data_IF_411296483431
#
_entry.id   IF_411296483431
#
_cell.length_a   1.000
_cell.length_b   1.000
_cell.length_c   1.000
_cell.angle_alpha   90.00
_cell.angle_beta   90.00
_cell.angle_gamma   90.00
#
_symmetry.space_group_name_H-M   'P 1'
#
loop_
_entity.id
_entity.type
_entity.pdbx_description
1 polymer ?
#
# COMPACT_ATOMS: atom_id res chain seq x y z
N UNK A 1 -46.19 -41.12 -12.00
CA UNK A 1 -44.77 -41.34 -12.13
C UNK A 1 -44.44 -39.86 -13.03
N UNK A 2 -44.95 -38.80 -12.68
CA UNK A 2 -44.79 -37.96 -13.74
C UNK A 2 -44.71 -36.36 -12.86
N UNK A 3 -44.07 -35.97 -11.62
CA UNK A 3 -42.63 -34.99 -10.90
C UNK A 3 -41.89 -34.71 -10.80
N UNK A 4 -41.00 -35.53 -11.37
CA UNK A 4 -39.38 -35.49 -11.22
C UNK A 4 -38.67 -34.04 -11.97
N UNK A 5 -39.67 -34.71 -13.36
CA UNK A 5 -38.45 -34.04 -14.60
C UNK A 5 -38.65 -31.56 -14.45
N UNK A 6 -39.80 -31.83 -14.17
CA UNK A 6 -40.07 -29.83 -13.34
C UNK A 6 -38.62 -29.40 -12.93
N UNK A 7 -37.92 -29.98 -12.15
CA UNK A 7 -37.45 -29.32 -11.18
C UNK A 7 -36.00 -29.57 -11.27
N UNK A 8 -35.72 -30.28 -12.49
CA UNK A 8 -34.12 -30.39 -13.11
C UNK A 8 -33.79 -29.27 -13.96
N UNK A 9 -35.44 -28.79 -14.96
CA UNK A 9 -35.28 -27.48 -15.97
C UNK A 9 -34.79 -26.15 -15.61
N UNK A 10 -35.53 -25.70 -14.39
CA UNK A 10 -35.51 -24.84 -13.27
C UNK A 10 -33.97 -24.94 -12.95
N UNK A 11 -33.35 -25.77 -12.45
CA UNK A 11 -31.69 -25.20 -11.81
C UNK A 11 -30.76 -25.07 -13.09
N UNK A 12 -31.12 -25.69 -14.40
CA UNK A 12 -30.43 -25.21 -15.26
C UNK A 12 -30.68 -24.10 -16.02
N UNK A 13 -31.81 -23.71 -15.98
CA UNK A 13 -32.01 -22.60 -16.25
C UNK A 13 -31.52 -21.10 -15.25
N UNK A 14 -31.38 -21.52 -13.92
CA UNK A 14 -30.60 -20.69 -12.96
C UNK A 14 -29.07 -20.52 -13.24
N UNK A 15 -28.84 -21.57 -13.41
CA UNK A 15 -27.33 -22.09 -13.80
C UNK A 15 -26.49 -21.50 -14.73
N UNK A 16 -27.83 -21.50 -16.01
CA UNK A 16 -27.34 -20.55 -17.47
C UNK A 16 -27.51 -18.57 -17.23
N UNK A 17 -28.27 -18.40 -16.01
CA UNK A 17 -28.68 -17.20 -16.24
C UNK A 17 -27.52 -16.36 -15.43
N UNK A 18 -27.21 -17.29 -14.30
CA UNK A 18 -25.31 -16.95 -13.58
C UNK A 18 -24.40 -17.09 -14.18
N UNK A 19 -23.94 -17.38 -15.81
CA UNK A 19 -22.96 -17.53 -16.53
C UNK A 19 -23.16 -16.18 -17.54
N UNK A 20 -23.62 -15.57 -17.53
CA UNK A 20 -23.89 -14.23 -18.52
C UNK A 20 -23.83 -12.54 -17.80
N UNK A 21 -23.57 -12.60 -16.82
CA UNK A 21 -22.49 -11.16 -16.42
C UNK A 21 -21.10 -11.64 -16.26
N UNK A 22 -20.46 -11.75 -17.86
CA UNK A 22 -19.36 -11.09 -17.49
C UNK A 22 -19.10 -9.88 -16.97
N UNK A 23 -18.42 -9.58 -16.22
CA UNK A 23 -18.35 -8.00 -15.61
C UNK A 23 -17.68 -7.52 -16.24
N UNK A 24 -17.09 -6.82 -17.54
CA UNK A 24 -16.29 -5.63 -17.65
C UNK A 24 -15.71 -4.66 -17.01
N UNK A 25 -14.53 -5.15 -16.31
CA UNK A 25 -14.24 -4.02 -15.42
C UNK A 25 -14.07 -2.91 -16.44
N UNK A 26 -14.12 -1.35 -15.56
CA UNK A 26 -13.92 -0.43 -15.95
C UNK A 26 -12.48 0.05 -16.60
N UNK A 27 -12.52 0.78 -17.89
CA UNK A 27 -10.81 0.89 -18.19
C UNK A 27 -10.19 1.74 -17.70
N UNK A 28 -10.61 2.52 -16.24
CA UNK A 28 -9.69 3.41 -15.32
C UNK A 28 -8.82 1.89 -14.59
N UNK A 29 -10.15 1.08 -14.21
CA UNK A 29 -9.33 0.73 -13.17
C UNK A 29 -8.39 -0.39 -14.25
N UNK A 30 -8.53 -1.01 -15.36
CA UNK A 30 -7.56 -1.78 -16.28
C UNK A 30 -6.33 -0.90 -16.19
N UNK A 31 -6.28 0.27 -16.45
CA UNK A 31 -5.16 0.95 -16.60
C UNK A 31 -4.15 1.25 -15.58
N UNK A 32 -4.97 0.69 -14.51
CA UNK A 32 -4.29 1.14 -12.96
C UNK A 32 -3.06 0.07 -12.92
N UNK A 33 -2.23 0.38 -12.35
CA UNK A 33 -0.76 -0.91 -12.26
C UNK A 33 -1.46 -2.05 -11.09
N UNK A 34 -1.16 -3.03 -11.34
CA UNK A 34 -1.95 -4.36 -10.73
C UNK A 34 -0.92 -5.08 -10.67
N UNK A 35 -0.61 -5.44 -9.08
CA UNK A 35 0.38 -6.28 -8.67
C UNK A 35 0.10 -8.11 -8.10
N UNK A 36 0.52 -8.56 -8.51
CA UNK A 36 1.39 -9.69 -7.78
C UNK A 36 1.95 -10.18 -6.46
N UNK A 37 1.20 -10.28 -5.08
CA UNK A 37 2.48 -10.46 -4.11
C UNK A 37 2.23 -12.26 -3.93
N UNK A 38 3.64 -12.55 -4.18
CA UNK A 38 3.96 -14.37 -4.24
C UNK A 38 5.09 -14.01 -2.51
N UNK A 39 5.24 -15.53 -2.73
CA UNK A 39 6.16 -16.00 -1.67
C UNK A 39 6.47 -17.29 -2.03
N UNK A 40 7.91 -17.67 -2.81
CA UNK A 40 8.38 -18.71 -3.05
C UNK A 40 9.25 -19.53 -2.20
N UNK A 41 9.15 -20.89 -2.30
CA UNK A 41 10.14 -22.01 -1.02
C UNK A 41 9.57 -21.63 0.08
N UNK A 42 10.34 -21.98 1.00
CA UNK A 42 9.14 -22.63 2.32
C UNK A 42 9.40 -21.68 3.14
N UNK A 43 8.78 -20.74 3.77
CA UNK A 43 9.08 -19.65 4.69
C UNK A 43 8.30 -19.92 5.83
N UNK A 44 8.92 -18.91 7.10
CA UNK A 44 7.92 -18.99 8.66
C UNK A 44 6.72 -18.68 8.27
N UNK A 45 6.31 -18.50 9.29
CA UNK A 45 4.66 -18.12 9.64
C UNK A 45 4.81 -16.76 9.64
N UNK A 46 5.65 -16.10 10.17
CA UNK A 46 5.94 -14.54 10.31
C UNK A 46 5.94 -14.05 8.84
N UNK A 47 6.89 -14.62 7.89
CA UNK A 47 6.90 -13.89 6.81
C UNK A 47 5.64 -14.45 5.88
N UNK A 48 5.18 -15.35 6.10
CA UNK A 48 4.03 -15.59 5.79
C UNK A 48 2.63 -14.78 5.85
N UNK A 49 2.45 -14.20 7.06
CA UNK A 49 1.31 -13.26 7.39
C UNK A 49 2.04 -11.63 7.06
N UNK A 50 3.81 -11.45 6.59
CA UNK A 50 3.91 -10.00 5.97
C UNK A 50 3.95 -10.13 4.57
N UNK A 51 3.70 -11.50 3.94
CA UNK A 51 3.14 -11.10 2.55
C UNK A 51 1.76 -11.28 2.46
N UNK A 52 1.20 -11.70 3.54
CA UNK A 52 -0.36 -11.24 3.66
C UNK A 52 -0.82 -9.10 4.09
N UNK A 53 0.32 -9.06 4.92
CA UNK A 53 0.15 -7.59 4.90
C UNK A 53 0.26 -6.69 4.07
N UNK A 54 1.50 -7.01 3.34
CA UNK A 54 1.91 -6.12 2.17
C UNK A 54 0.49 -6.44 1.08
N UNK A 55 0.07 -7.35 0.75
CA UNK A 55 -1.49 -7.74 -0.17
C UNK A 55 -1.98 -6.56 0.49
N UNK A 56 -2.47 -6.56 1.43
CA UNK A 56 -3.07 -5.57 2.19
C UNK A 56 -2.82 -3.54 1.70
N UNK A 57 -1.19 -3.59 2.19
CA UNK A 57 -0.63 -2.07 1.54
C UNK A 57 -1.37 -1.93 0.35
N UNK A 58 -1.13 -2.92 -1.27
CA UNK A 58 -1.17 -2.89 -2.43
C UNK A 58 -2.66 -2.82 -3.12
N UNK A 59 -3.77 -3.49 -2.03
CA UNK A 59 -5.44 -3.25 -2.24
C UNK A 59 -5.42 -1.93 -2.54
N UNK A 60 -6.53 -1.73 -3.71
CA UNK A 60 -7.14 -2.47 -4.22
C UNK A 60 -6.67 -3.55 -5.45
N UNK A 61 -5.49 -2.64 -5.91
CA UNK A 61 -4.88 -3.28 -7.58
C UNK A 61 -3.76 -4.56 -7.05
N UNK A 62 -4.56 -5.27 -6.09
CA UNK A 62 -4.20 -6.40 -6.20
C UNK A 62 -4.41 -7.98 -6.07
N UNK A 63 -4.03 -8.90 -6.70
CA UNK A 63 -5.15 -10.08 -5.71
C UNK A 63 -4.91 -10.15 -4.12
N UNK A 64 -5.25 -10.20 -3.40
CA UNK A 64 -5.71 -10.13 -2.09
C UNK A 64 -5.65 -11.65 -1.40
N UNK A 65 -6.53 -12.40 -2.31
CA UNK A 65 -6.80 -13.83 -1.92
C UNK A 65 -6.25 -14.64 -2.95
N UNK A 66 -5.27 -14.17 -3.44
CA UNK A 66 -3.77 -15.06 -4.30
C UNK A 66 -3.58 -16.33 -3.37
N UNK A 67 -3.94 -17.92 -3.55
CA UNK A 67 -3.45 -18.83 -3.41
C UNK A 67 -2.10 -19.32 -4.34
N UNK A 68 -0.94 -19.37 -3.16
CA UNK A 68 0.27 -19.88 -3.61
C UNK A 68 0.69 -21.38 -3.28
N UNK A 69 1.07 -21.95 -4.46
CA UNK A 69 0.87 -23.84 -4.51
C UNK A 69 2.60 -23.86 -4.73
N UNK A 70 2.85 -24.89 -3.48
CA UNK A 70 4.40 -25.19 -4.31
C UNK A 70 5.01 -25.46 -5.11
N UNK A 71 3.58 -26.01 -6.19
CA UNK A 71 4.65 -26.29 -7.67
C UNK A 71 4.10 -24.96 -8.34
N UNK A 72 3.64 -24.22 -7.76
CA UNK A 72 3.70 -22.73 -9.33
C UNK A 72 4.99 -22.50 -9.17
N UNK A 73 4.97 -22.27 -10.67
CA UNK A 73 6.29 -22.02 -11.22
C UNK A 73 6.22 -20.08 -11.63
N UNK A 74 7.53 -19.67 -11.85
CA UNK A 74 7.29 -18.16 -12.25
C UNK A 74 6.23 -17.61 -13.54
N UNK A 75 6.58 -18.68 -14.18
CA UNK A 75 6.20 -18.43 -15.54
C UNK A 75 4.57 -18.82 -15.55
N UNK A 76 4.08 -19.51 -14.72
CA UNK A 76 2.53 -19.91 -14.33
C UNK A 76 1.92 -18.41 -13.96
N UNK A 77 2.66 -17.60 -13.16
CA UNK A 77 2.39 -16.05 -12.14
C UNK A 77 2.49 -15.37 -13.92
N UNK A 78 3.25 -15.35 -14.88
CA UNK A 78 3.90 -14.65 -15.97
C UNK A 78 2.36 -14.62 -16.96
N UNK A 79 2.18 -16.12 -16.85
CA UNK A 79 0.95 -16.46 -18.16
C UNK A 79 -0.29 -15.97 -17.55
N UNK A 80 -1.15 -16.00 -16.53
CA UNK A 80 -1.97 -15.84 -15.75
C UNK A 80 -1.48 -13.38 -15.71
N UNK A 81 -0.32 -12.94 -15.46
CA UNK A 81 -0.67 -11.53 -15.72
C UNK A 81 -1.17 -11.05 -16.86
N UNK A 82 -0.61 -11.61 -17.79
CA UNK A 82 -0.87 -10.71 -18.98
C UNK A 82 -3.02 -10.89 -19.50
N UNK A 83 -3.83 -11.87 -19.62
CA UNK A 83 -5.06 -11.19 -19.31
C UNK A 83 -5.56 -10.59 -18.02
N UNK A 84 -4.79 -10.36 -17.30
CA UNK A 84 -4.69 -9.33 -15.53
C UNK A 84 -4.46 -8.32 -15.42
N UNK A 85 -4.07 -7.60 -16.66
CA UNK A 85 -3.08 -6.92 -17.16
C UNK A 85 -2.13 -6.42 -15.12
N UNK A 86 -1.62 -7.28 -15.22
CA UNK A 86 -0.32 -7.00 -13.49
C UNK A 86 0.44 -6.60 -14.58
N UNK A 87 1.48 -5.41 -13.80
CA UNK A 87 2.59 -5.07 -14.57
C UNK A 87 3.33 -4.98 -13.29
N UNK A 88 3.22 -5.83 -11.69
CA UNK A 88 4.56 -5.87 -11.49
C UNK A 88 4.19 -7.24 -10.80
N UNK A 89 5.34 -7.85 -10.28
CA UNK A 89 5.54 -9.18 -9.22
C UNK A 89 6.33 -9.12 -8.16
N UNK A 90 6.05 -9.16 -7.03
CA UNK A 90 6.31 -8.99 -5.87
C UNK A 90 6.61 -10.22 -4.96
N UNK A 91 7.97 -10.91 -4.87
CA UNK A 91 8.12 -12.22 -4.40
C UNK A 91 9.01 -12.01 -3.39
N UNK A 92 8.44 -12.81 -2.12
CA UNK A 92 9.07 -12.63 -0.65
C UNK A 92 10.28 -14.47 -0.81
N UNK A 93 10.92 -13.87 -0.93
CA UNK A 93 11.78 -15.67 -0.34
C UNK A 93 12.93 -15.20 0.59
N UNK A 94 12.70 -16.54 1.26
CA UNK A 94 13.70 -16.90 2.15
C UNK A 94 15.30 -17.82 1.99
N UNK A 95 15.98 -17.74 2.54
CA UNK A 95 17.23 -18.43 2.20
C UNK A 95 18.01 -18.38 3.77
N UNK A 96 18.87 -19.26 3.43
CA UNK A 96 20.00 -19.26 4.99
C UNK A 96 20.75 -18.30 5.28
N UNK A 97 21.00 -17.22 3.69
CA UNK A 97 21.53 -15.69 4.11
C UNK A 97 20.11 -14.13 4.65
N UNK A 98 19.09 -15.21 4.47
CA UNK A 98 18.17 -14.08 5.03
C UNK A 98 17.04 -14.03 4.45
N UNK A 99 16.12 -13.11 4.40
CA UNK A 99 14.94 -12.55 3.82
C UNK A 99 14.86 -11.90 2.61
N UNK A 100 14.83 -12.16 1.07
CA UNK A 100 14.92 -11.65 0.02
C UNK A 100 13.64 -11.07 -0.58
N UNK A 101 13.32 -9.94 -1.09
CA UNK A 101 12.43 -9.25 -1.57
C UNK A 101 12.48 -9.08 -3.25
N UNK A 102 11.42 -9.21 -3.84
CA UNK A 102 11.85 -9.10 -5.18
C UNK A 102 11.02 -8.13 -5.53
N UNK A 103 11.30 -7.26 -6.94
CA UNK A 103 10.17 -6.73 -7.75
C UNK A 103 10.73 -6.61 -8.70
N UNK A 104 9.91 -7.18 -9.43
CA UNK A 104 9.72 -7.26 -10.86
C UNK A 104 8.93 -6.51 -12.00
N UNK A 105 8.98 -6.03 -13.03
CA UNK A 105 8.01 -5.57 -13.50
C UNK A 105 8.15 -6.60 -15.15
N UNK A 106 6.38 -6.83 -15.34
CA UNK A 106 5.98 -7.85 -16.09
C UNK A 106 5.72 -6.73 -17.29
N UNK A 107 6.02 -7.62 -18.59
CA UNK A 107 6.50 -9.06 -18.77
C UNK A 107 8.01 -9.16 -18.72
N UNK A 108 8.91 -8.49 -18.99
CA UNK A 108 10.52 -8.96 -19.50
C UNK A 108 11.40 -8.32 -18.37
N UNK A 109 10.81 -7.70 -17.54
CA UNK A 109 11.69 -7.09 -16.09
C UNK A 109 11.80 -5.40 -16.43
N UNK A 110 12.38 -4.55 -15.63
CA UNK A 110 13.56 -5.53 -14.73
C UNK A 110 13.28 -5.93 -13.72
N UNK A 111 14.11 -6.18 -13.24
CA UNK A 111 14.18 -7.26 -11.45
C UNK A 111 14.83 -6.46 -10.47
N UNK A 112 14.42 -6.07 -9.90
CA UNK A 112 15.00 -5.22 -8.39
C UNK A 112 15.11 -6.49 -7.10
N UNK A 113 16.16 -7.27 -6.85
CA UNK A 113 16.62 -7.82 -5.52
C UNK A 113 17.02 -6.96 -3.97
N UNK A 114 16.37 -6.80 -3.33
CA UNK A 114 16.05 -6.09 -2.15
C UNK A 114 16.52 -7.46 -1.02
N UNK A 115 17.55 -6.89 0.03
CA UNK A 115 17.55 -7.97 1.50
C UNK A 115 16.78 -6.79 2.28
N UNK A 116 15.34 -7.87 3.17
CA UNK A 116 15.01 -7.50 4.00
C UNK A 116 16.08 -7.86 5.20
N UNK A 117 16.48 -6.18 5.95
CA UNK A 117 16.73 -6.67 6.48
C UNK A 117 16.40 -6.58 7.99
N UNK A 118 15.01 -5.47 8.00
CA UNK A 118 14.36 -5.58 8.93
C UNK A 118 12.77 -5.69 9.14
N UNK A 119 12.45 -5.78 9.69
CA UNK A 119 10.70 -6.10 9.26
C UNK A 119 9.76 -5.80 10.93
N UNK A 120 8.56 -5.37 10.74
CA UNK A 120 7.64 -5.15 11.80
C UNK A 120 6.14 -5.55 11.11
N UNK A 121 5.08 -6.29 11.77
CA UNK A 121 3.99 -7.09 10.61
C UNK A 121 3.00 -5.87 11.37
N UNK A 122 2.05 -5.44 10.68
CA UNK A 122 1.34 -5.25 10.74
C UNK A 122 0.18 -5.15 12.42
N UNK A 123 0.24 -6.11 12.84
CA UNK A 123 -0.82 -6.30 13.76
C UNK A 123 -0.06 -5.61 15.10
N UNK A 124 1.92 -6.01 14.87
CA UNK A 124 2.67 -5.69 16.42
C UNK A 124 2.69 -3.81 16.31
N UNK A 125 2.80 -3.39 15.17
CA UNK A 125 2.40 -1.75 14.87
C UNK A 125 0.88 -1.18 15.42
N UNK A 126 0.42 -1.81 14.89
CA UNK A 126 -1.26 -1.33 15.51
C UNK A 126 -1.24 -1.79 16.94
N UNK A 127 -0.71 -2.77 17.62
CA UNK A 127 -1.19 -3.15 18.73
C UNK A 127 0.41 -2.22 19.58
N UNK A 128 1.23 -1.08 19.02
CA UNK A 128 1.86 -0.45 19.76
C UNK A 128 1.13 0.99 19.91
N UNK A 129 0.60 1.10 19.15
CA UNK A 129 -0.41 2.39 18.97
C UNK A 129 -0.96 2.91 20.31
N UNK A 130 -1.28 3.61 20.81
CA UNK A 130 -2.61 4.07 22.02
C UNK A 130 -3.81 3.98 21.68
N UNK A 131 -4.18 4.37 20.31
CA UNK A 131 -5.58 3.89 19.87
C UNK A 131 -5.30 3.47 18.14
N UNK A 132 -6.46 2.09 18.33
CA UNK A 132 -6.05 1.23 17.33
C UNK A 132 -7.13 1.43 16.22
N UNK A 133 -6.59 2.20 15.26
CA UNK A 133 -8.01 2.63 14.57
C UNK A 133 -7.87 1.81 12.93
N UNK A 134 -8.11 1.01 12.52
CA UNK A 134 -7.83 0.10 11.52
C UNK A 134 -9.54 -0.20 11.05
N UNK A 135 -9.24 0.70 9.78
CA UNK A 135 -11.09 0.43 9.18
C UNK A 135 -11.11 0.12 7.79
N UNK A 136 -11.06 -1.22 7.46
CA UNK A 136 -11.65 -1.89 5.96
C UNK A 136 -11.96 -1.01 5.05
N UNK A 137 -12.30 0.28 5.03
CA UNK A 137 -13.06 0.35 4.24
C UNK A 137 -11.76 1.67 3.58
N UNK A 138 -10.76 1.95 4.67
CA UNK A 138 -9.06 2.64 4.18
C UNK A 138 -8.61 1.78 2.55
N UNK A 139 -8.80 0.56 2.41
CA UNK A 139 -8.24 -0.46 1.75
C UNK A 139 -8.69 -0.44 0.32
N UNK A 140 -10.07 0.16 0.77
CA UNK A 140 -10.48 0.41 -0.85
C UNK A 140 -10.53 1.45 -1.95
N UNK A 141 -8.86 2.40 -1.31
CA UNK A 141 -8.81 3.30 -1.92
C UNK A 141 -7.32 2.96 -1.75
N UNK A 142 -6.77 3.54 -3.02
CA UNK A 142 -5.15 3.36 -3.27
C UNK A 142 -4.58 3.75 -2.53
N UNK A 143 -3.45 3.61 -1.90
CA UNK A 143 -2.37 4.41 -1.13
C UNK A 143 -1.82 5.58 -1.94
N UNK A 144 -1.49 7.00 -1.65
CA UNK A 144 -0.39 7.81 -2.21
C UNK A 144 0.76 7.47 -2.12
N UNK A 145 1.79 7.40 -2.98
CA UNK A 145 2.94 6.99 -2.69
C UNK A 145 3.61 8.59 -2.26
N UNK A 146 4.70 8.71 -1.43
CA UNK A 146 5.66 9.38 -0.93
C UNK A 146 7.08 8.97 -0.76
N UNK A 147 7.58 9.59 -1.69
CA UNK A 147 9.41 9.41 -1.74
C UNK A 147 10.46 10.64 -1.35
N UNK A 148 11.00 10.07 -0.21
CA UNK A 148 11.91 10.84 0.25
C UNK A 148 13.22 10.36 -0.05
N UNK A 149 14.90 11.61 -0.47
CA UNK A 149 16.08 11.01 -0.89
C UNK A 149 16.10 10.22 -2.18
N UNK A 150 15.51 10.43 -3.14
CA UNK A 150 15.75 9.40 -4.39
C UNK A 150 16.68 10.24 -4.99
N UNK A 151 16.76 11.28 -4.36
CA UNK A 151 17.49 11.94 -5.93
C UNK A 151 18.92 12.13 -6.10
N UNK A 152 19.51 10.96 -6.06
CA UNK A 152 21.20 10.61 -6.25
C UNK A 152 21.62 10.46 -8.28
N UNK A 153 22.49 10.10 -8.00
CA UNK A 153 23.32 10.52 -9.14
C UNK A 153 23.56 8.89 -10.24
N UNK A 154 23.10 7.95 -8.94
CA UNK A 154 23.36 6.03 -9.03
C UNK A 154 22.05 6.39 -10.49
N UNK A 155 22.12 5.26 -11.67
CA UNK A 155 21.12 5.11 -12.19
C UNK A 155 20.32 3.92 -11.61
N UNK A 156 20.75 3.27 -10.60
CA UNK A 156 20.44 2.19 -9.76
C UNK A 156 19.11 2.75 -8.95
N UNK A 157 19.58 4.43 -8.61
CA UNK A 157 18.39 4.74 -7.37
C UNK A 157 17.52 5.76 -8.21
N UNK A 158 17.55 6.03 -9.65
CA UNK A 158 16.95 6.55 -10.05
C UNK A 158 16.16 5.52 -10.76
N UNK A 159 16.48 4.46 -11.19
CA UNK A 159 15.61 2.67 -11.95
C UNK A 159 14.50 2.76 -10.31
N UNK A 160 14.88 2.66 -9.27
CA UNK A 160 14.48 2.08 -8.20
C UNK A 160 13.39 3.11 -8.18
N UNK A 161 13.46 4.62 -8.30
CA UNK A 161 12.32 5.82 -7.55
C UNK A 161 11.50 5.59 -8.88
N UNK A 162 11.77 5.27 -9.91
CA UNK A 162 10.83 4.88 -11.75
C UNK A 162 9.95 3.51 -10.88
N UNK A 163 10.34 2.35 -10.50
CA UNK A 163 9.67 1.17 -9.89
C UNK A 163 8.87 1.13 -8.96
N UNK A 164 8.89 2.38 -7.72
CA UNK A 164 8.11 2.54 -6.66
C UNK A 164 7.31 3.38 -7.19
N UNK A 165 7.36 4.59 -8.04
CA UNK A 165 6.19 5.01 -8.33
C UNK A 165 5.38 4.26 -9.26
N UNK A 166 6.27 3.51 -10.24
CA UNK A 166 4.57 2.67 -11.18
C UNK A 166 4.37 1.57 -10.79
N UNK A 167 4.74 0.88 -9.36
CA UNK A 167 3.94 -0.04 -8.70
C UNK A 167 2.54 0.72 -8.05
N UNK A 168 2.37 2.04 -8.25
CA UNK A 168 1.22 2.59 -7.71
C UNK A 168 0.38 3.40 -8.56
N UNK A 169 -0.81 3.82 -8.47
CA UNK A 169 -1.58 4.53 -9.59
C UNK A 169 -1.03 5.95 -9.27
N UNK A 170 -1.02 6.44 -10.56
CA UNK A 170 -0.26 8.18 -10.80
C UNK A 170 -1.40 8.88 -10.05
N UNK A 171 -1.27 9.51 -9.57
CA UNK A 171 -1.97 11.25 -9.19
C UNK A 171 -1.89 12.21 -9.59
N UNK A 172 -3.03 12.59 -10.49
CA UNK A 172 -3.28 13.47 -11.44
C UNK A 172 -3.77 14.87 -10.21
N UNK A 173 -2.65 15.50 -9.84
CA UNK A 173 -2.82 16.61 -8.61
C UNK A 173 -3.79 17.52 -8.74
N UNK A 174 -3.91 17.81 -9.99
CA UNK A 174 -5.39 19.15 -10.63
C UNK A 174 -6.93 18.41 -10.48
N UNK A 175 -6.80 16.92 -10.54
CA UNK A 175 -8.26 16.37 -10.60
C UNK A 175 -8.43 15.66 -9.17
N UNK A 176 -7.42 15.12 -8.09
CA UNK A 176 -7.49 14.75 -7.21
C UNK A 176 -8.53 14.88 -6.59
N UNK A 177 -9.73 13.99 -5.92
CA UNK A 177 -10.31 14.09 -4.91
C UNK A 177 -9.98 13.94 -3.75
N UNK A 178 -9.47 15.03 -2.50
CA UNK A 178 -9.14 14.52 -1.22
C UNK A 178 -9.57 13.09 -0.85
N UNK A 179 -11.04 13.05 -0.90
CA UNK A 179 -11.48 12.18 -0.19
C UNK A 179 -11.49 10.53 -0.76
N UNK A 180 -10.38 10.78 -1.93
CA UNK A 180 -10.04 9.08 -2.05
C UNK A 180 -8.31 8.79 -1.49
N UNK A 181 -7.96 9.71 -1.15
CA UNK A 181 -6.78 9.98 -0.14
C UNK A 181 -6.58 9.73 1.22
N UNK A 182 -6.67 8.38 1.58
CA UNK A 182 -6.96 8.09 2.71
C UNK A 182 -5.34 7.28 3.42
N UNK A 183 -4.87 7.19 1.96
CA UNK A 183 -3.79 6.11 3.23
C UNK A 183 -2.51 6.59 2.04
N UNK A 184 -1.34 6.87 2.92
CA UNK A 184 0.06 6.38 2.03
C UNK A 184 0.83 5.86 2.68
N UNK A 185 2.07 5.72 1.64
CA UNK A 185 2.82 5.14 1.60
C UNK A 185 4.40 5.80 1.56
N UNK A 186 4.90 5.87 2.41
CA UNK A 186 6.00 6.56 2.85
C UNK A 186 7.42 5.57 2.49
N UNK A 187 8.36 6.31 1.48
CA UNK A 187 9.27 5.16 1.54
C UNK A 187 10.67 6.72 1.26
N UNK A 188 11.55 5.94 2.51
CA UNK A 188 12.79 6.84 2.53
C UNK A 188 13.96 6.11 2.58
N UNK A 189 14.92 6.94 1.25
CA UNK A 189 16.54 6.19 1.38
C UNK A 189 17.10 6.53 2.26
N UNK A 190 17.97 6.22 2.82
CA UNK A 190 19.00 6.87 3.54
C UNK A 190 20.46 6.39 2.37
N UNK A 191 20.82 7.55 2.30
CA UNK A 191 22.14 7.61 1.12
C UNK A 191 23.44 7.35 2.07
N UNK A 192 23.41 7.23 2.65
CA UNK A 192 24.64 6.18 3.56
C UNK A 192 24.78 5.28 4.25
N UNK A 193 23.78 5.03 5.21
CA UNK A 193 23.62 3.53 4.83
C UNK A 193 22.88 2.76 3.88
N UNK A 194 22.44 3.24 2.90
CA UNK A 194 21.67 2.92 1.39
C UNK A 194 20.78 2.07 1.77
N UNK A 195 20.48 1.95 2.96
CA UNK A 195 18.44 1.41 3.24
C UNK A 195 17.22 2.25 3.01
N UNK A 196 16.18 1.28 2.52
CA UNK A 196 15.21 2.37 2.32
C UNK A 196 14.10 1.61 3.57
N UNK A 197 13.53 2.76 4.07
CA UNK A 197 12.35 2.64 4.88
C UNK A 197 11.45 2.25 4.33
N UNK A 198 10.53 1.53 4.47
CA UNK A 198 9.04 1.90 3.60
C UNK A 198 7.96 1.65 5.30
N UNK A 199 7.10 2.57 4.94
CA UNK A 199 6.19 2.76 5.84
C UNK A 199 4.77 3.08 5.39
N UNK A 200 3.71 2.22 6.40
CA UNK A 200 2.22 2.64 5.71
C UNK A 200 1.42 3.31 6.95
N UNK A 201 0.66 4.29 6.18
CA UNK A 201 -0.18 5.05 7.31
C UNK A 201 -1.36 5.59 6.30
N UNK A 202 -2.54 5.47 7.69
CA UNK A 202 -3.37 6.41 7.26
C UNK A 202 -3.64 7.72 7.67
N UNK A 203 -4.30 8.45 6.79
CA UNK A 203 -4.96 9.76 7.10
C UNK A 203 -5.76 10.11 7.38
N UNK A 204 -5.85 11.26 8.35
CA UNK A 204 -7.39 11.47 8.83
C UNK A 204 -7.14 12.89 9.03
N UNK A 205 -8.41 13.58 8.72
CA UNK A 205 -8.37 14.87 8.64
C UNK A 205 -10.00 15.07 10.05
N UNK A 206 -9.19 16.59 10.44
CA UNK A 206 -9.86 16.65 11.83
C UNK A 206 -9.84 18.33 11.61
N UNK A 207 -11.59 18.80 11.68
CA UNK A 207 -11.96 20.32 12.00
C UNK A 207 -10.85 20.52 13.21
N UNK A 208 -10.35 22.06 12.46
CA UNK A 208 -9.69 22.77 13.71
C UNK A 208 -10.50 24.29 14.27
N UNK A 209 -9.90 24.94 15.57
CA UNK A 209 -11.07 25.91 15.90
C UNK A 209 -12.22 25.55 16.38
N UNK A 210 -12.65 24.31 16.66
CA UNK A 210 -13.56 23.79 17.28
C UNK A 210 -13.62 23.01 18.72
N UNK A 211 -14.18 23.38 20.06
CA UNK A 211 -13.91 22.60 21.42
C UNK A 211 -13.81 21.78 20.99
N UNK A 212 -13.57 20.52 22.22
CA UNK A 212 -13.48 19.01 21.99
C UNK A 212 -14.83 18.34 22.18
N UNK A 213 -15.70 19.61 22.86
CA UNK A 213 -17.20 18.66 23.08
C UNK A 213 -18.20 18.91 22.10
N UNK A 214 -17.69 20.28 20.61
CA UNK A 214 -17.87 20.56 19.52
C UNK A 214 -17.80 19.21 18.31
N UNK A 215 -16.59 19.32 18.68
CA UNK A 215 -16.03 18.05 17.90
C UNK A 215 -16.89 16.88 18.30
N UNK A 216 -16.30 16.30 19.27
CA UNK A 216 -17.07 14.99 19.26
C UNK A 216 -18.71 15.00 18.99
N UNK A 217 -19.42 16.08 19.10
CA UNK A 217 -20.91 16.17 18.35
C UNK A 217 -21.23 16.39 16.63
N UNK A 218 -20.18 17.18 16.64
CA UNK A 218 -20.01 16.83 14.73
C UNK A 218 -19.45 15.94 14.05
N UNK A 219 -19.03 15.23 15.10
CA UNK A 219 -18.33 13.53 14.52
C UNK A 219 -19.12 12.43 14.86
N UNK A 220 -20.29 12.82 15.39
CA UNK A 220 -21.31 11.84 16.49
C UNK A 220 -20.61 10.80 17.21
N UNK A 221 -19.96 11.02 17.65
CA UNK A 221 -18.51 10.19 18.63
C UNK A 221 -19.35 10.95 20.10
N UNK A 222 -20.36 10.85 20.21
CA UNK A 222 -21.63 11.52 21.57
C UNK A 222 -21.49 10.27 22.76
N UNK A 223 -20.97 10.10 23.41
CA UNK A 223 -21.43 9.37 24.67
C UNK A 223 -22.69 8.88 24.77
N UNK A 224 -23.12 8.48 25.90
CA UNK A 224 -24.63 8.11 26.11
C UNK A 224 -24.88 9.32 26.98
N UNK A 225 -25.55 10.33 26.43
CA UNK A 225 -26.00 11.71 27.48
C UNK A 225 -27.23 11.56 28.28
N UNK A 226 -27.92 10.28 28.43
CA UNK A 226 -28.96 10.21 29.50
C UNK A 226 -28.94 10.56 30.73
N UNK A 227 -27.06 10.98 31.41
CA UNK A 227 -27.18 11.27 32.60
C UNK A 227 -26.30 12.76 32.93
N UNK A 228 -27.23 13.24 31.95
CA UNK A 228 -26.90 15.08 31.69
C UNK A 228 -28.10 15.64 31.52
N UNK A 229 -28.73 16.87 32.14
CA UNK A 229 -29.79 17.40 32.33
C UNK A 229 -29.99 18.87 30.86
N UNK A 230 -28.25 19.30 30.48
CA UNK A 230 -28.21 20.43 29.60
C UNK A 230 -27.17 19.80 28.61
N UNK A 231 -27.04 19.81 27.33
CA UNK A 231 -26.66 20.20 25.95
C UNK A 231 -24.79 20.88 26.69
N UNK A 232 -25.33 21.76 27.32
CA UNK A 232 -23.86 22.69 27.66
C UNK A 232 -23.42 22.19 28.90
N UNK A 233 -23.71 21.28 30.12
CA UNK A 233 -23.01 20.96 30.74
C UNK A 233 -22.12 19.50 30.58
N UNK A 234 -22.14 19.21 29.30
CA UNK A 234 -21.67 18.18 28.67
C UNK A 234 -20.26 19.11 27.87
N UNK A 235 -20.72 20.22 27.28
CA UNK A 235 -19.73 21.02 26.55
C UNK A 235 -18.35 21.63 27.14
N UNK A 236 -18.87 21.57 28.74
CA UNK A 236 -18.09 22.37 29.69
C UNK A 236 -17.53 21.71 30.32
N UNK A 237 -17.82 20.38 31.18
CA UNK A 237 -17.49 19.35 31.82
C UNK A 237 -15.86 18.93 30.64
N UNK A 238 -14.73 19.17 31.13
CA UNK A 238 -13.54 18.92 30.92
C UNK A 238 -12.75 17.73 31.43
N UNK A 239 -13.54 17.14 32.06
CA UNK A 239 -12.84 15.88 32.58
C UNK A 239 -13.36 14.49 31.51
N UNK A 240 -14.56 14.77 31.55
CA UNK A 240 -15.62 13.61 30.03
C UNK A 240 -15.12 14.13 28.89
N UNK A 241 -14.00 14.70 28.59
CA UNK A 241 -13.31 15.23 27.15
C UNK A 241 -11.76 15.04 27.52
N UNK A 242 -11.26 13.83 28.26
CA UNK A 242 -10.11 13.27 28.51
C UNK A 242 -9.60 12.35 26.69
N UNK A 243 -9.78 12.80 26.22
CA UNK A 243 -9.02 12.19 24.86
C UNK A 243 -7.93 13.17 25.10
N UNK A 244 -6.54 12.09 25.39
CA UNK A 244 -5.82 12.86 25.43
C UNK A 244 -5.37 13.46 23.87
N UNK A 245 -6.10 13.93 23.45
CA UNK A 245 -5.19 14.80 21.95
C UNK A 245 -4.31 14.95 22.01
N UNK A 246 -3.09 14.40 20.88
CA UNK A 246 -1.75 14.85 20.69
C UNK A 246 -1.72 15.98 20.55
N UNK A 247 -1.24 16.89 21.50
CA UNK A 247 -1.18 18.37 21.04
C UNK A 247 -1.03 18.84 19.46
N UNK A 248 -2.36 19.48 19.04
CA UNK A 248 -2.48 19.53 17.57
C UNK A 248 -1.17 20.85 17.44
N UNK A 249 0.05 20.36 16.61
CA UNK A 249 1.42 21.18 16.15
C UNK A 249 0.38 22.14 15.26
N UNK A 250 0.90 22.96 15.38
CA UNK A 250 0.76 24.19 14.24
C UNK A 250 0.57 23.93 12.70
N UNK A 251 2.08 23.29 12.69
CA UNK A 251 2.60 22.76 11.47
C UNK A 251 1.61 21.53 10.76
N UNK A 252 0.63 20.83 11.17
CA UNK A 252 -0.27 20.11 11.00
C UNK A 252 -1.54 21.14 10.42
N UNK A 253 -2.01 21.64 9.95
CA UNK A 253 -2.87 22.58 10.01
C UNK A 253 -2.78 22.82 8.51
N UNK A 254 -3.87 22.64 7.84
CA UNK A 254 -3.55 23.14 6.10
C UNK A 254 -5.34 23.77 6.01
N UNK A 255 -5.24 24.52 5.27
CA UNK A 255 -6.74 25.06 4.69
C UNK A 255 -6.92 23.79 3.71
N UNK A 256 -8.28 23.75 3.52
CA UNK A 256 -8.52 22.42 2.67
C UNK A 256 -9.39 22.84 1.46
N UNK A 257 -9.09 22.98 0.23
CA UNK A 257 -9.58 23.72 -0.90
C UNK A 257 -10.97 23.01 -0.86
N UNK A 258 -11.05 21.70 -0.74
CA UNK A 258 -12.35 21.11 -0.91
C UNK A 258 -13.23 20.57 -0.23
N UNK A 259 -14.42 20.11 -0.30
CA UNK A 259 -15.32 19.53 0.78
C UNK A 259 -15.29 18.44 1.18
N UNK A 260 -14.39 17.81 2.55
CA UNK A 260 -14.29 16.49 3.02
C UNK A 260 -15.16 15.72 3.39
N UNK A 261 -15.22 14.54 3.14
CA UNK A 261 -16.38 13.38 3.89
C UNK A 261 -16.35 13.64 5.24
N UNK A 262 -15.33 13.78 5.79
CA UNK A 262 -15.28 13.47 7.49
C UNK A 262 -16.17 15.16 8.16
N UNK A 263 -16.61 14.72 8.82
CA UNK A 263 -17.72 15.58 9.44
C UNK A 263 -17.10 16.56 9.73
N UNK A 264 -17.61 18.30 9.34
CA UNK A 264 -17.07 19.04 10.27
C UNK A 264 -16.00 19.93 9.99
N UNK A 265 -15.64 19.37 8.23
CA UNK A 265 -14.59 19.99 7.20
C UNK A 265 -15.13 20.86 6.68
N UNK A 266 -15.53 21.70 6.38
CA UNK A 266 -15.70 22.76 5.16
C UNK A 266 -15.01 23.53 4.45
N UNK A 267 -15.22 23.45 3.19
CA UNK A 267 -14.33 24.34 2.58
C UNK A 267 -13.72 25.56 2.91
N UNK A 268 -12.70 25.93 2.77
CA UNK A 268 -11.70 27.14 3.62
C UNK A 268 -11.82 27.59 4.88
N UNK A 269 -11.91 26.25 5.56
CA UNK A 269 -11.61 26.54 6.89
C UNK A 269 -10.06 25.07 7.47
N UNK A 270 -9.49 25.68 8.44
CA UNK A 270 -8.59 25.19 8.93
C UNK A 270 -8.61 23.57 9.12
N UNK A 271 -8.18 22.58 8.58
CA UNK A 271 -8.24 21.37 9.02
C UNK A 271 -7.01 20.87 9.16
N UNK A 272 -6.95 19.81 10.62
CA UNK A 272 -5.95 19.33 11.15
C UNK A 272 -5.88 17.62 10.33
N UNK A 273 -4.52 17.39 9.95
CA UNK A 273 -4.31 15.98 8.97
C UNK A 273 -3.36 15.55 9.90
N UNK A 274 -3.83 14.26 10.36
CA UNK A 274 -3.37 13.35 11.38
C UNK A 274 -3.33 12.56 10.28
N UNK A 275 -1.86 11.36 11.08
CA UNK A 275 -1.43 10.40 10.13
C UNK A 275 -0.86 8.55 11.32
N UNK A 276 -1.62 7.60 11.17
CA UNK A 276 -1.29 7.00 11.73
C UNK A 276 -0.93 5.83 11.68
N UNK A 277 -0.17 5.13 11.64
CA UNK A 277 0.37 4.03 11.46
C UNK A 277 0.19 2.68 11.11
N UNK A 278 -0.04 1.89 10.00
CA UNK A 278 -0.93 0.74 10.05
C UNK A 278 0.07 -0.10 9.51
N UNK A 279 1.41 0.07 9.56
CA UNK A 279 2.63 -1.22 9.03
C UNK A 279 2.06 -1.97 7.72
N UNK A 280 2.66 -2.68 7.48
CA UNK A 280 3.92 -3.15 8.07
C UNK A 280 5.02 -2.34 8.03
N UNK A 281 6.11 -2.48 9.12
CA UNK A 281 7.24 -1.72 8.48
C UNK A 281 8.20 -2.94 7.86
N UNK A 282 9.26 -2.19 6.96
CA UNK A 282 10.39 -2.68 6.13
C UNK A 282 11.09 -1.75 5.60
N UNK A 283 12.59 -2.73 6.14
CA UNK A 283 14.13 -1.92 6.07
C UNK A 283 14.53 -2.90 4.98
N UNK A 284 14.82 -2.00 4.00
CA UNK A 284 15.58 -3.04 2.77
C UNK A 284 16.14 -2.39 2.00
N UNK A 285 17.46 -3.45 1.40
CA UNK A 285 18.96 -2.85 1.19
C UNK A 285 18.68 -3.59 -0.34
N UNK A 286 19.11 -2.59 -1.44
CA UNK A 286 19.35 -2.81 -2.86
C UNK A 286 20.57 -3.92 -2.70
N UNK A 287 20.12 -5.18 -3.17
CA UNK A 287 21.18 -5.70 -3.77
C UNK A 287 21.63 -6.21 -5.00
N UNK A 288 21.10 -6.29 -6.42
CA UNK A 288 20.93 -6.30 -7.30
C UNK A 288 20.38 -6.21 -8.33
N UNK A 289 20.42 -5.35 -9.43
CA UNK A 289 19.41 -5.24 -10.62
C UNK A 289 19.43 -6.33 -11.51
N UNK A 290 18.46 -6.74 -12.22
CA UNK A 290 18.63 -7.95 -13.58
C UNK A 290 18.23 -6.70 -14.44
N UNK A 291 18.42 -6.97 -15.42
CA UNK A 291 18.07 -6.42 -16.90
C UNK A 291 16.35 -7.02 -17.24
N UNK A 292 16.56 -8.58 -16.90
CA UNK A 292 15.03 -9.35 -17.24
C UNK A 292 14.01 -9.59 -16.00
N UNK A 293 13.29 -10.63 -16.10
CA UNK A 293 12.64 -11.16 -15.69
C UNK A 293 13.11 -12.55 -14.07
N UNK A 294 14.16 -11.84 -13.15
CA UNK A 294 14.85 -12.86 -12.94
C UNK A 294 15.94 -13.63 -13.50
N UNK A 295 16.20 -13.18 -14.40
CA UNK A 295 17.21 -13.71 -15.26
C UNK A 295 17.80 -12.92 -16.01
N UNK A 296 18.81 -12.67 -16.74
CA UNK A 296 19.33 -11.89 -17.75
C UNK A 296 20.70 -11.17 -16.92
N UNK A 297 21.27 -10.33 -17.72
CA UNK A 297 22.58 -9.64 -17.47
C UNK A 297 22.39 -8.65 -15.98
N UNK A 298 23.20 -8.40 -15.00
CA UNK A 298 22.98 -7.91 -13.73
C UNK A 298 23.86 -6.49 -14.29
N UNK A 299 22.92 -5.70 -14.50
CA UNK A 299 23.09 -3.85 -14.21
C UNK A 299 23.51 -3.46 -13.48
N UNK A 300 23.53 -3.60 -11.77
CA UNK A 300 23.89 -3.54 -10.19
C UNK A 300 23.98 -4.51 -9.84
N UNK A 301 24.85 -4.53 -8.79
CA UNK A 301 25.80 -5.23 -7.92
C UNK A 301 25.78 -4.72 -6.86
N UNK A 302 25.49 -4.71 -5.18
CA UNK A 302 26.43 -3.47 -4.72
C UNK A 302 27.31 -4.53 -3.96
N UNK A 303 27.76 -5.57 -3.62
CA UNK A 303 29.31 -6.45 -3.58
C UNK A 303 30.07 -6.67 -4.50
N UNK A 304 29.57 -6.66 -5.76
CA UNK A 304 30.56 -7.58 -6.85
C UNK A 304 30.37 -5.99 -7.98
N UNK A 305 31.52 -5.24 -7.78
CA UNK A 305 31.65 -4.41 -8.87
C UNK A 305 32.39 -5.02 -9.99
N UNK A 306 31.77 -4.72 -11.29
CA UNK A 306 32.11 -4.96 -12.94
C UNK A 306 33.49 -5.12 -12.95
N UNK A 307 34.30 -5.44 -13.26
CA UNK A 307 35.98 -4.80 -13.75
C UNK A 307 35.75 -3.85 -14.78
N UNK A 308 35.92 -2.86 -14.37
CA UNK A 308 35.92 -1.44 -15.18
C UNK A 308 36.83 -2.09 -16.82
N UNK A 309 35.76 -2.06 -17.81
CA UNK A 309 36.56 -1.72 -19.14
C UNK A 309 37.19 -0.82 -19.20
N UNK A 310 38.63 -1.39 -19.06
CA UNK A 310 39.53 -0.46 -19.34
C UNK A 310 39.44 -0.01 -20.84
N UNK A 311 39.09 1.57 -21.25
CA UNK A 311 39.12 2.29 -22.04
C UNK A 311 40.43 1.66 -22.91
N UNK A 312 40.61 1.48 -24.27
CA UNK A 312 41.96 1.15 -24.60
C UNK A 312 41.64 2.49 -25.37
N UNK A 313 42.78 3.09 -24.55
CA UNK A 313 43.20 4.46 -25.05
C UNK A 313 45.01 3.98 -25.04
N UNK A 314 44.88 3.33 -26.41
CA UNK A 314 45.78 2.61 -27.25
C UNK A 314 45.73 2.70 -28.22
N UNK A 315 45.48 3.60 -29.17
CA UNK A 315 45.64 3.54 -30.51
C UNK A 315 45.44 4.41 -31.24
N UNK A 316 46.28 6.17 -30.81
CA UNK A 316 46.32 6.97 -31.67
C UNK A 316 48.09 7.20 -31.18
N UNK A 317 49.00 6.53 -32.32
CA UNK A 317 50.45 6.73 -32.67
C UNK A 317 50.95 6.32 -34.08
#
# INVERSE_FOLDING_TARGET
MGSKRKSTVKKNKRLKKLKKTVYEEPEELKRAPHSFVIHRGQIGKSLLQLVKDFRKVMEPFTAASLQVYKKNTIKDFVALAGPMHVSHLCVFTSSDTGVNFRVARLPQGPTMTFKLVNYALSKDVVSSLRKQMVNPKLFSHAPLIVMNNFTGEGLHINLMATMFQNMFPTINVTKVNLNDIKRCVLMNYNPETKLIEFRHYAITTVPVGLSKGVKKIVQSKVPDLSNFDDIDEFLLKPELLSDSEFEETTSSHVVVPQKLVSRGNIVGTQSSIRMSELGPRLTLQLIKVEEGLMTGDVMFHEFIKKPDEKKDESKEN
#
